data_IF_792338058149
#
_entry.id   IF_792338058149
#
_cell.length_a   1.000
_cell.length_b   1.000
_cell.length_c   1.000
_cell.angle_alpha   90.00
_cell.angle_beta   90.00
_cell.angle_gamma   90.00
#
_symmetry.space_group_name_H-M   'P 1'
#
loop_
_entity.id
_entity.type
_entity.pdbx_description
1 polymer ?
#
# COMPACT_ATOMS: atom_id res chain seq x y z
N UNK A 1 30.49 -25.90 -7.64
CA UNK A 1 30.38 -24.99 -8.48
C UNK A 1 29.04 -25.34 -9.21
N UNK A 2 28.04 -24.37 -8.26
CA UNK A 2 26.58 -24.53 -8.07
C UNK A 2 25.58 -24.71 -9.35
N UNK A 3 24.52 -25.48 -9.15
CA UNK A 3 24.19 -26.47 -10.64
C UNK A 3 22.94 -25.26 -11.39
N UNK A 4 22.80 -24.16 -10.64
CA UNK A 4 21.46 -22.98 -10.49
C UNK A 4 22.10 -21.62 -9.92
N UNK A 5 21.74 -20.38 -10.13
CA UNK A 5 21.51 -19.18 -9.39
C UNK A 5 20.05 -18.65 -8.69
N UNK A 6 19.82 -19.63 -8.80
CA UNK A 6 18.21 -19.51 -7.76
C UNK A 6 18.40 -18.85 -6.07
N UNK A 7 16.96 -18.18 -6.06
CA UNK A 7 17.36 -17.52 -4.59
C UNK A 7 17.75 -18.17 -4.24
N UNK A 8 17.09 -19.96 -3.74
CA UNK A 8 17.10 -20.67 -2.55
C UNK A 8 18.35 -21.53 -2.65
N UNK A 9 18.93 -21.31 -3.60
CA UNK A 9 20.61 -21.92 -3.81
C UNK A 9 21.79 -20.65 -3.49
N UNK A 10 21.23 -19.87 -3.75
CA UNK A 10 21.88 -18.67 -2.97
C UNK A 10 21.95 -18.27 -1.90
N UNK A 11 20.52 -18.45 -0.76
CA UNK A 11 20.23 -18.20 0.58
C UNK A 11 21.23 -19.51 0.83
N UNK A 12 20.95 -20.98 0.40
CA UNK A 12 21.62 -21.73 1.36
C UNK A 12 23.39 -21.64 1.40
N UNK A 13 23.97 -21.62 -0.13
CA UNK A 13 25.39 -20.66 0.11
C UNK A 13 25.66 -19.51 1.10
N UNK A 14 24.90 -18.90 1.28
CA UNK A 14 25.38 -17.50 1.99
C UNK A 14 24.93 -17.98 3.32
N UNK A 15 23.99 -18.67 3.62
CA UNK A 15 23.54 -18.84 5.29
C UNK A 15 24.96 -20.19 5.61
N UNK A 16 25.31 -20.66 5.34
CA UNK A 16 26.53 -21.81 5.30
C UNK A 16 27.81 -20.58 5.13
N UNK A 17 27.95 -19.80 4.60
CA UNK A 17 29.26 -19.04 4.80
C UNK A 17 28.80 -18.09 5.86
N UNK A 18 28.13 -17.72 6.04
CA UNK A 18 27.49 -16.76 7.52
C UNK A 18 27.63 -18.10 8.66
N UNK A 19 27.24 -19.07 8.62
CA UNK A 19 27.44 -19.88 9.74
C UNK A 19 29.04 -20.33 10.38
N UNK A 20 30.09 -20.35 8.89
CA UNK A 20 31.52 -20.60 9.08
C UNK A 20 31.80 -19.48 9.61
N UNK A 21 31.83 -18.42 9.51
CA UNK A 21 32.11 -16.55 9.91
C UNK A 21 31.66 -16.54 11.26
N UNK A 22 30.69 -17.19 11.55
CA UNK A 22 30.23 -17.13 13.20
C UNK A 22 30.75 -18.08 13.74
N UNK A 23 31.47 -19.26 13.61
CA UNK A 23 32.17 -20.09 14.28
C UNK A 23 33.62 -19.70 14.15
N UNK A 24 34.27 -18.84 13.09
CA UNK A 24 35.84 -18.61 13.47
C UNK A 24 35.72 -17.27 13.37
N UNK A 25 35.56 -16.41 14.53
CA UNK A 25 35.58 -15.16 14.90
C UNK A 25 37.14 -14.86 14.39
N UNK A 26 37.52 -13.57 13.80
CA UNK A 26 39.05 -13.25 13.57
C UNK A 26 39.58 -11.96 14.39
N UNK A 27 40.40 -12.33 15.41
CA UNK A 27 41.19 -11.47 16.35
C UNK A 27 41.31 -9.85 15.90
N UNK A 28 41.72 -9.89 14.74
CA UNK A 28 42.30 -8.40 13.91
C UNK A 28 41.71 -8.62 12.60
N UNK A 29 39.84 -8.11 12.19
CA UNK A 29 39.39 -7.97 11.37
C UNK A 29 38.27 -8.31 10.94
N UNK A 30 36.95 -8.06 9.83
CA UNK A 30 35.90 -8.40 10.04
C UNK A 30 35.82 -9.40 8.54
N UNK A 31 35.23 -10.75 8.47
CA UNK A 31 34.89 -11.36 7.22
C UNK A 31 33.72 -10.33 6.48
N UNK A 32 34.10 -10.33 5.63
CA UNK A 32 33.24 -9.81 4.18
C UNK A 32 33.01 -10.68 3.19
N UNK A 33 31.41 -10.88 3.26
CA UNK A 33 31.31 -11.48 1.90
C UNK A 33 32.02 -11.26 0.50
N UNK A 34 32.99 -11.83 -0.07
CA UNK A 34 33.99 -11.64 -1.19
C UNK A 34 33.35 -11.39 -2.13
N UNK A 35 33.33 -10.46 -3.10
CA UNK A 35 33.14 -9.77 -4.37
C UNK A 35 32.78 -11.12 -5.09
N UNK A 36 31.94 -10.55 -6.17
CA UNK A 36 31.18 -11.68 -7.18
C UNK A 36 30.11 -11.64 -7.39
N UNK A 37 29.52 -12.28 -8.65
CA UNK A 37 27.43 -12.14 -8.71
C UNK A 37 27.11 -12.44 -7.64
N UNK A 38 27.45 -13.83 -7.23
CA UNK A 38 26.85 -14.31 -6.09
C UNK A 38 26.78 -13.59 -4.64
N UNK A 39 27.93 -13.54 -4.02
CA UNK A 39 28.13 -12.16 -2.96
C UNK A 39 27.47 -10.87 -2.95
N UNK A 40 27.48 -10.08 -4.16
CA UNK A 40 26.56 -9.01 -4.46
C UNK A 40 25.09 -9.21 -4.58
N UNK A 41 24.73 -10.00 -5.30
CA UNK A 41 23.37 -10.83 -5.18
C UNK A 41 22.76 -10.92 -3.98
N UNK A 42 23.56 -11.49 -3.02
CA UNK A 42 23.44 -12.15 -1.63
C UNK A 42 23.42 -10.97 -0.59
N UNK A 43 23.98 -9.99 -0.96
CA UNK A 43 24.01 -8.43 -0.34
C UNK A 43 23.61 -7.31 -0.63
N UNK A 44 23.07 -7.30 -1.75
CA UNK A 44 21.91 -7.09 -2.20
C UNK A 44 20.66 -7.17 -1.85
N UNK A 45 20.40 -8.67 -1.84
CA UNK A 45 19.28 -8.84 -1.66
C UNK A 45 18.82 -8.83 0.13
N UNK A 46 19.83 -9.36 0.68
CA UNK A 46 19.51 -8.38 2.61
C UNK A 46 19.37 -7.59 2.44
N UNK A 47 19.75 -6.29 1.92
CA UNK A 47 19.65 -5.18 2.10
C UNK A 47 18.10 -4.43 1.47
N UNK A 48 18.15 -5.15 0.23
CA UNK A 48 16.25 -4.88 -0.32
C UNK A 48 15.17 -5.43 0.44
N UNK A 49 15.19 -6.19 1.54
CA UNK A 49 14.14 -6.95 2.01
C UNK A 49 14.05 -5.47 3.14
N UNK A 50 15.41 -5.13 4.23
CA UNK A 50 14.91 -4.27 5.25
C UNK A 50 14.65 -2.75 4.55
N UNK A 51 15.26 -2.54 3.43
CA UNK A 51 15.05 -1.14 2.80
C UNK A 51 13.43 -1.07 2.16
N UNK A 52 12.68 -2.36 1.51
CA UNK A 52 11.76 -2.23 1.32
C UNK A 52 11.12 -2.11 2.49
N UNK A 53 11.06 -2.87 3.99
CA UNK A 53 10.33 -2.61 4.89
C UNK A 53 10.08 -1.38 5.13
N UNK A 54 11.23 -0.49 5.73
CA UNK A 54 12.07 0.37 5.88
C UNK A 54 10.81 1.73 4.51
N UNK A 55 11.18 1.57 3.39
CA UNK A 55 10.41 2.67 2.49
C UNK A 55 8.86 2.19 2.75
N UNK A 56 8.42 1.08 3.01
CA UNK A 56 6.81 1.14 3.38
C UNK A 56 6.75 1.86 4.76
N UNK A 57 7.37 1.47 5.81
CA UNK A 57 7.37 2.02 7.08
C UNK A 57 7.21 3.29 6.89
N UNK A 58 8.21 4.55 6.13
CA UNK A 58 8.32 5.83 6.36
C UNK A 58 7.16 5.99 5.27
N UNK A 59 6.87 5.66 4.33
CA UNK A 59 5.75 5.71 3.07
C UNK A 59 4.16 6.14 4.21
N UNK A 60 4.25 5.18 5.06
CA UNK A 60 2.67 5.09 6.29
C UNK A 60 3.03 5.76 7.35
N UNK A 61 4.33 5.93 7.77
CA UNK A 61 4.39 7.46 8.98
C UNK A 61 4.54 8.85 7.96
N UNK A 62 4.90 8.81 7.08
CA UNK A 62 4.77 10.46 6.13
C UNK A 62 3.07 10.00 6.04
N UNK A 63 2.04 9.28 5.47
CA UNK A 63 0.94 9.65 5.36
C UNK A 63 0.45 9.93 6.20
N UNK A 64 0.24 9.16 7.31
CA UNK A 64 -0.07 9.60 8.24
C UNK A 64 -0.17 10.43 9.32
N UNK A 65 1.35 11.55 8.82
CA UNK A 65 1.64 12.34 9.68
C UNK A 65 0.76 13.80 8.42
N UNK A 66 1.32 13.66 7.23
CA UNK A 66 0.17 14.26 6.40
C UNK A 66 -1.50 14.60 6.14
N UNK A 67 -1.82 13.36 6.63
CA UNK A 67 -3.12 13.15 6.85
C UNK A 67 -3.75 13.68 8.25
N UNK A 68 -2.86 13.31 9.27
CA UNK A 68 -3.03 14.69 11.01
C UNK A 68 -3.06 16.06 10.44
N UNK A 69 -1.67 16.31 9.49
CA UNK A 69 -2.10 17.63 9.60
C UNK A 69 -3.12 18.65 8.38
N UNK A 70 -3.80 17.98 7.49
CA UNK A 70 -4.17 18.04 6.30
C UNK A 70 -5.54 17.73 6.94
N UNK A 71 -6.25 16.96 7.86
CA UNK A 71 -7.63 16.49 8.52
C UNK A 71 -7.55 17.13 9.89
N UNK A 72 -6.27 17.69 10.20
CA UNK A 72 -6.23 18.04 12.06
C UNK A 72 -6.63 17.15 13.09
N UNK A 73 -6.61 15.86 12.08
CA UNK A 73 -6.82 14.62 12.94
C UNK A 73 -6.18 12.58 12.95
N UNK A 74 -5.47 12.82 14.06
CA UNK A 74 -4.83 11.24 13.91
C UNK A 74 -5.63 10.08 13.57
N UNK A 75 -6.80 10.09 13.68
CA UNK A 75 -8.08 8.77 13.28
C UNK A 75 -8.11 9.13 11.61
N UNK A 76 -7.38 10.21 10.92
CA UNK A 76 -7.71 10.50 9.55
C UNK A 76 -6.34 9.28 8.94
N UNK A 77 -5.59 9.70 9.93
CA UNK A 77 -4.44 8.75 9.15
C UNK A 77 -4.24 7.08 9.18
N UNK A 78 -5.03 6.43 10.24
CA UNK A 78 -4.97 5.15 10.27
C UNK A 78 -5.95 4.89 9.54
N UNK A 79 -7.46 5.44 9.19
CA UNK A 79 -8.39 5.33 7.67
C UNK A 79 -7.91 5.28 6.51
N UNK A 80 -6.88 6.23 6.44
CA UNK A 80 -6.22 6.22 4.85
C UNK A 80 -5.16 4.92 4.94
N UNK A 81 -4.88 4.42 5.73
CA UNK A 81 -4.10 3.57 5.97
C UNK A 81 -4.80 2.22 5.46
N UNK A 82 -5.59 1.73 5.92
CA UNK A 82 -6.16 0.50 5.74
C UNK A 82 -6.50 0.30 3.81
N UNK A 83 -6.91 1.26 2.75
CA UNK A 83 -6.72 1.30 1.57
C UNK A 83 -5.63 0.34 0.94
N UNK A 84 -4.24 1.14 1.46
CA UNK A 84 -2.71 1.22 1.40
C UNK A 84 -2.53 -0.28 1.50
N UNK A 85 -2.55 -0.42 3.06
CA UNK A 85 -2.40 -1.92 3.18
C UNK A 85 -2.54 -3.07 3.03
N UNK A 86 -4.15 -2.86 2.48
CA UNK A 86 -4.84 -4.13 1.56
C UNK A 86 -4.15 -3.92 0.17
N UNK A 87 -3.71 -2.81 -0.65
CA UNK A 87 -3.06 -2.80 -2.06
C UNK A 87 -1.55 -3.34 -1.66
N UNK A 88 -1.19 -3.07 -1.21
CA UNK A 88 0.75 -3.77 -0.85
C UNK A 88 0.49 -5.05 -0.62
N UNK A 89 -0.95 -5.15 0.67
CA UNK A 89 -0.54 -6.91 0.85
C UNK A 89 -1.11 -7.45 -0.17
N UNK A 90 -2.19 -7.19 -1.01
CA UNK A 90 -2.39 -7.80 -2.74
C UNK A 90 -1.29 -8.00 -3.71
N UNK A 91 -0.39 -7.02 -3.85
CA UNK A 91 0.65 -7.12 -5.04
C UNK A 91 1.55 -7.77 -4.44
N UNK A 92 2.12 -7.93 -3.08
CA UNK A 92 3.39 -9.09 -2.70
C UNK A 92 2.70 -9.79 -2.45
N UNK A 93 1.28 -10.48 -2.73
CA UNK A 93 0.68 -11.86 -2.60
C UNK A 93 0.89 -12.52 -3.58
N UNK A 94 0.48 -11.41 -4.79
CA UNK A 94 0.58 -11.93 -6.11
C UNK A 94 2.06 -12.23 -6.80
N UNK A 95 2.99 -11.13 -6.24
CA UNK A 95 4.34 -11.18 -6.50
C UNK A 95 4.95 -12.48 -5.96
N UNK A 96 4.52 -13.23 -4.79
CA UNK A 96 4.86 -14.52 -4.18
C UNK A 96 3.92 -15.55 -5.10
N UNK A 97 3.25 -15.63 -5.87
CA UNK A 97 2.48 -16.45 -6.48
C UNK A 97 3.23 -16.74 -7.45
N UNK A 98 3.09 -15.24 -8.63
CA UNK A 98 4.10 -15.52 -10.14
C UNK A 98 5.49 -16.08 -9.66
N UNK A 99 5.95 -16.30 -8.58
CA UNK A 99 7.69 -16.37 -8.04
C UNK A 99 8.32 -15.19 -8.86
N UNK A 100 7.48 -13.93 -8.28
CA UNK A 100 9.01 -12.46 -8.99
C UNK A 100 9.51 -12.02 -7.72
N UNK A 101 10.20 -12.50 -7.17
CA UNK A 101 11.22 -12.03 -6.05
C UNK A 101 11.40 -10.02 -5.87
N UNK A 102 11.11 -10.20 -4.38
CA UNK A 102 11.74 -8.65 -4.39
C UNK A 102 13.23 -8.20 -4.75
N UNK A 103 13.28 -7.34 -5.25
CA UNK A 103 14.54 -6.73 -5.88
C UNK A 103 14.80 -5.32 -5.86
N UNK A 104 15.94 -4.37 -5.98
CA UNK A 104 16.02 -3.11 -6.24
C UNK A 104 15.59 -2.41 -7.35
N UNK A 105 15.13 -3.36 -8.56
CA UNK A 105 13.76 -2.71 -8.87
C UNK A 105 12.34 -2.93 -8.45
N UNK A 106 11.93 -3.62 -7.19
CA UNK A 106 10.32 -3.30 -6.90
C UNK A 106 10.34 -2.49 -6.61
N UNK A 107 11.69 -1.92 -5.07
CA UNK A 107 11.68 -0.90 -4.39
C UNK A 107 10.64 0.48 -4.60
N UNK A 108 11.32 0.87 -5.57
CA UNK A 108 10.54 2.17 -6.54
C UNK A 108 8.95 2.05 -6.67
N UNK A 109 9.08 1.16 -7.22
CA UNK A 109 7.33 0.61 -7.83
C UNK A 109 6.57 0.59 -6.27
N UNK A 110 7.12 -0.43 -5.38
CA UNK A 110 6.34 -0.37 -3.97
C UNK A 110 5.95 1.39 -3.43
N UNK A 111 7.12 2.13 -3.60
CA UNK A 111 7.12 3.75 -2.96
C UNK A 111 5.77 4.29 -3.74
N UNK A 112 6.24 4.06 -5.10
CA UNK A 112 4.89 4.87 -6.45
C UNK A 112 3.90 4.43 -6.37
N UNK A 113 3.60 3.31 -5.80
CA UNK A 113 2.30 2.55 -5.41
C UNK A 113 1.99 3.40 -4.22
N UNK A 114 2.28 3.19 -2.61
CA UNK A 114 1.81 3.54 -1.42
C UNK A 114 1.14 5.09 -2.07
N UNK A 115 2.13 6.30 -2.71
CA UNK A 115 1.98 7.58 -2.90
C UNK A 115 0.54 7.28 -3.98
N UNK A 116 0.30 6.77 -5.18
CA UNK A 116 -0.78 7.20 -6.30
C UNK A 116 -1.72 6.40 -6.24
N UNK A 117 -1.84 5.30 -4.85
CA UNK A 117 -3.11 4.58 -4.52
C UNK A 117 -4.04 5.29 -3.11
N UNK A 118 -3.48 5.91 -2.36
CA UNK A 118 -4.03 6.52 -1.43
C UNK A 118 -4.67 8.18 -1.94
N UNK A 119 -4.17 8.65 -3.04
CA UNK A 119 -5.21 9.42 -3.63
C UNK A 119 -6.61 9.41 -4.20
N UNK A 120 -6.75 8.04 -4.52
CA UNK A 120 -8.28 7.55 -4.83
C UNK A 120 -8.95 7.80 -3.60
N UNK A 121 -9.00 7.27 -2.18
CA UNK A 121 -9.01 7.50 -1.26
C UNK A 121 -9.59 8.54 -0.42
N UNK A 122 -8.67 9.47 -0.63
CA UNK A 122 -8.42 10.88 -0.57
C UNK A 122 -9.61 11.74 -1.52
N UNK A 123 -10.22 11.21 -2.84
CA UNK A 123 -10.47 12.01 -3.14
C UNK A 123 -12.00 11.38 -3.26
N UNK A 124 -12.42 10.39 -2.76
CA UNK A 124 -13.75 9.48 -2.54
C UNK A 124 -14.34 10.46 -0.87
N UNK A 125 -13.29 10.45 -0.01
CA UNK A 125 -12.80 10.76 1.41
C UNK A 125 -13.62 12.19 1.41
N UNK A 126 -13.05 13.11 0.55
CA UNK A 126 -12.81 14.80 0.42
C UNK A 126 -14.42 15.40 0.10
N UNK A 127 -14.78 14.11 -0.95
CA UNK A 127 -16.25 14.37 -1.73
C UNK A 127 -17.16 13.90 -0.87
N UNK A 128 -17.44 12.98 -0.05
CA UNK A 128 -18.17 12.78 1.02
C UNK A 128 -17.84 13.78 2.32
N UNK A 129 -17.11 14.18 2.71
CA UNK A 129 -16.71 15.36 3.50
C UNK A 129 -17.76 16.31 2.78
N UNK A 130 -17.59 17.12 1.80
CA UNK A 130 -18.07 18.16 1.00
C UNK A 130 -19.79 18.03 1.22
N UNK A 131 -19.90 16.79 0.75
CA UNK A 131 -21.39 16.38 0.82
C UNK A 131 -22.28 16.59 2.07
N UNK A 132 -21.20 16.05 2.94
CA UNK A 132 -21.73 16.07 4.47
C UNK A 132 -21.72 17.50 5.07
N UNK A 133 -20.78 18.25 4.28
CA UNK A 133 -21.00 20.25 5.11
C UNK A 133 -21.77 20.79 4.13
N UNK A 134 -22.96 20.12 3.09
CA UNK A 134 -23.79 21.03 2.83
C UNK A 134 -25.14 20.06 3.26
N UNK A 135 -24.91 19.25 4.20
CA UNK A 135 -26.44 18.76 5.22
C UNK A 135 -26.32 17.58 4.73
N UNK A 136 -25.87 16.61 3.65
CA UNK A 136 -26.72 15.20 2.77
C UNK A 136 -26.85 14.45 4.28
N UNK A 137 -27.35 13.22 4.20
CA UNK A 137 -27.14 12.38 5.31
C UNK A 137 -26.05 11.49 4.94
N UNK A 138 -25.54 10.69 5.51
CA UNK A 138 -24.54 9.95 5.15
C UNK A 138 -24.26 9.24 4.26
N UNK A 139 -25.95 8.41 4.03
CA UNK A 139 -25.51 7.34 2.72
C UNK A 139 -25.94 8.09 1.19
N UNK A 140 -26.49 8.93 1.38
CA UNK A 140 -26.86 9.97 0.56
C UNK A 140 -25.06 10.65 0.15
N UNK A 141 -24.77 11.15 0.81
CA UNK A 141 -23.31 11.40 0.90
C UNK A 141 -22.03 11.31 0.16
N UNK A 142 -22.13 9.57 0.41
CA UNK A 142 -21.44 8.21 0.37
C UNK A 142 -22.46 8.21 -1.60
N UNK A 143 -23.27 8.08 -1.29
CA UNK A 143 -24.06 7.47 -2.93
C UNK A 143 -23.86 8.50 -3.91
N UNK A 144 -23.49 10.19 -3.62
CA UNK A 144 -23.38 11.21 -4.26
C UNK A 144 -21.65 11.10 -4.68
N UNK A 145 -20.84 10.46 -3.65
CA UNK A 145 -19.55 11.22 -3.73
C UNK A 145 -19.39 9.95 -4.97
N UNK A 146 -19.85 8.47 -4.98
CA UNK A 146 -19.61 7.58 -5.92
C UNK A 146 -19.79 8.01 -7.31
N UNK A 147 -21.09 8.82 -7.33
CA UNK A 147 -21.79 8.91 -8.87
C UNK A 147 -20.74 10.11 -9.55
N UNK A 148 -20.04 10.78 -8.67
CA UNK A 148 -19.33 11.89 -8.97
C UNK A 148 -18.01 11.70 -9.10
N UNK A 149 -17.03 11.97 -7.66
CA UNK A 149 -15.15 11.61 -7.20
C UNK A 149 -15.16 10.07 -7.98
N UNK A 150 -16.45 8.86 -7.90
CA UNK A 150 -16.08 7.70 -8.02
C UNK A 150 -15.87 7.59 -9.89
N UNK A 151 -16.51 8.09 -10.27
CA UNK A 151 -16.60 8.27 -11.84
C UNK A 151 -15.06 9.00 -12.52
N UNK A 152 -14.53 9.83 -11.58
CA UNK A 152 -13.47 10.15 -11.95
C UNK A 152 -12.01 9.43 -11.24
N UNK A 153 -12.48 8.87 -10.28
CA UNK A 153 -11.38 6.96 -9.90
C UNK A 153 -11.36 6.30 -10.88
N UNK A 154 -12.14 5.94 -11.67
CA UNK A 154 -12.63 4.98 -12.51
C UNK A 154 -11.83 5.63 -13.94
N UNK A 155 -11.78 6.62 -14.03
CA UNK A 155 -11.22 7.30 -15.62
C UNK A 155 -9.89 6.65 -15.21
N UNK A 156 -9.44 7.70 -14.26
CA UNK A 156 -7.70 7.69 -14.37
C UNK A 156 -7.42 6.63 -13.58
N UNK A 157 -8.06 5.68 -12.85
CA UNK A 157 -6.97 4.28 -12.85
C UNK A 157 -7.05 3.30 -13.84
N UNK A 158 -8.01 3.59 -14.52
CA UNK A 158 -8.13 2.50 -15.66
C UNK A 158 -7.34 3.26 -17.06
N UNK A 159 -7.00 4.46 -17.43
CA UNK A 159 -6.07 5.26 -17.99
C UNK A 159 -4.44 4.48 -17.51
N UNK A 160 -4.48 4.87 -16.04
CA UNK A 160 -2.86 4.57 -15.80
C UNK A 160 -2.93 2.79 -15.77
N UNK A 161 -3.57 2.07 -15.30
CA UNK A 161 -3.69 0.66 -15.89
C UNK A 161 -3.52 -0.06 -16.70
N UNK A 162 -3.97 0.65 -17.57
CA UNK A 162 -3.70 0.11 -19.48
C UNK A 162 -2.63 1.29 -20.00
N UNK A 163 -1.82 2.04 -19.18
CA UNK A 163 -1.17 2.75 -19.43
C UNK A 163 0.48 1.66 -19.32
N UNK A 164 0.18 1.01 -17.75
CA UNK A 164 1.36 0.44 -17.33
C UNK A 164 1.40 -1.06 -17.50
N UNK A 165 0.16 -1.52 -18.43
CA UNK A 165 -0.28 -2.47 -18.92
C UNK A 165 0.61 -2.36 -19.85
N UNK A 166 0.68 -1.42 -20.78
CA UNK A 166 1.51 -1.37 -22.32
C UNK A 166 3.07 -1.94 -22.27
N UNK A 167 3.39 -1.62 -20.65
CA UNK A 167 4.80 -1.94 -20.53
C UNK A 167 5.14 -3.53 -20.35
N UNK A 168 3.93 -4.06 -20.55
CA UNK A 168 3.67 -5.98 -20.47
C UNK A 168 4.59 -6.39 -21.44
N UNK A 169 4.20 -5.58 -22.50
CA UNK A 169 4.50 -5.85 -24.06
C UNK A 169 6.40 -5.53 -23.88
N UNK A 170 6.86 -4.85 -23.31
CA UNK A 170 8.11 -5.01 -23.46
C UNK A 170 9.21 -6.07 -23.50
N UNK A 171 10.26 -6.04 -24.33
CA UNK A 171 11.35 -7.26 -24.36
C UNK A 171 12.29 -7.48 -22.99
N UNK A 172 12.17 -5.86 -22.51
CA UNK A 172 13.03 -6.18 -21.17
C UNK A 172 11.86 -6.61 -20.12
N UNK A 173 12.32 -7.78 -19.45
CA UNK A 173 11.45 -8.65 -18.44
C UNK A 173 10.90 -7.71 -16.91
N UNK A 174 11.98 -6.65 -16.54
CA UNK A 174 11.88 -5.76 -15.66
C UNK A 174 10.83 -4.82 -16.12
N UNK A 175 10.97 -4.35 -17.36
CA UNK A 175 9.99 -3.33 -17.69
C UNK A 175 8.29 -4.29 -17.36
N UNK A 176 8.46 -5.04 -17.98
CA UNK A 176 7.10 -6.37 -18.18
C UNK A 176 6.97 -6.40 -16.74
N UNK A 177 7.70 -6.99 -15.66
CA UNK A 177 7.22 -7.23 -14.29
C UNK A 177 6.45 -5.97 -13.49
N UNK A 178 7.41 -4.77 -13.86
CA UNK A 178 7.20 -3.54 -13.43
C UNK A 178 5.60 -2.95 -13.81
N UNK A 179 5.31 -3.19 -14.83
CA UNK A 179 3.87 -2.64 -15.81
C UNK A 179 2.53 -3.36 -15.14
N UNK A 180 3.34 -4.97 -15.10
CA UNK A 180 2.11 -5.77 -14.25
C UNK A 180 1.98 -5.43 -12.86
N UNK A 181 3.02 -5.22 -12.40
CA UNK A 181 2.88 -5.09 -10.55
C UNK A 181 2.04 -3.87 -10.50
N UNK A 182 2.47 -2.62 -11.20
CA UNK A 182 1.68 -1.24 -11.33
C UNK A 182 0.34 -1.56 -11.07
N UNK A 183 -0.12 -2.11 -13.00
CA UNK A 183 -1.39 -2.43 -12.76
C UNK A 183 -2.25 -2.94 -12.32
N UNK A 184 -1.79 -4.07 -11.26
CA UNK A 184 -2.62 -5.19 -10.02
C UNK A 184 -2.29 -4.01 -9.26
N UNK A 185 -1.32 -3.03 -8.67
CA UNK A 185 -1.70 -2.51 -7.39
C UNK A 185 -2.22 -1.29 -7.55
N UNK A 186 -2.83 -0.51 -8.63
CA UNK A 186 -3.19 0.80 -9.21
C UNK A 186 -4.76 0.21 -9.14
N UNK A 187 -5.32 -0.86 -9.58
CA UNK A 187 -6.27 -1.34 -9.78
C UNK A 187 -7.13 -2.07 -8.61
N UNK A 188 -6.24 -2.64 -7.45
CA UNK A 188 -6.49 -3.07 -6.22
C UNK A 188 -6.92 -1.57 -5.41
N UNK A 189 -5.88 -0.57 -5.61
CA UNK A 189 -6.35 0.91 -4.91
C UNK A 189 -7.28 1.24 -5.34
N UNK A 190 -7.56 1.39 -6.54
CA UNK A 190 -9.16 2.05 -7.03
C UNK A 190 -10.28 1.18 -6.59
N UNK A 191 -9.85 0.01 -6.65
CA UNK A 191 -11.35 -1.16 -5.78
C UNK A 191 -11.76 -0.80 -4.08
N UNK A 192 -10.40 -0.96 -3.59
CA UNK A 192 -10.53 -0.32 -1.92
C UNK A 192 -10.81 1.14 -2.13
N UNK A 193 -10.38 2.31 -2.71
CA UNK A 193 -11.25 3.24 -2.64
C UNK A 193 -12.65 3.50 -2.98
N UNK A 194 -12.99 2.73 -3.95
CA UNK A 194 -14.50 2.62 -4.49
C UNK A 194 -15.29 2.11 -3.11
N UNK A 195 -14.86 0.90 -3.13
CA UNK A 195 -15.62 -0.04 -1.48
C UNK A 195 -15.34 -0.03 -0.21
N UNK A 196 -13.93 -0.13 -0.40
CA UNK A 196 -13.31 -0.16 1.39
C UNK A 196 -13.45 0.95 1.87
N UNK A 197 -13.14 2.52 1.11
CA UNK A 197 -13.05 3.40 1.72
C UNK A 197 -14.35 4.08 2.27
N UNK A 198 -15.33 3.95 1.72
CA UNK A 198 -17.02 4.32 2.00
C UNK A 198 -18.15 3.52 2.76
N UNK A 199 -17.26 2.25 2.80
CA UNK A 199 -17.23 1.55 3.70
C UNK A 199 -16.86 1.74 5.47
N UNK A 200 -15.47 1.93 5.45
CA UNK A 200 -15.18 2.81 6.47
C UNK A 200 -15.99 3.50 7.12
N UNK A 201 -15.95 4.82 6.01
CA UNK A 201 -16.75 6.02 6.08
C UNK A 201 -18.02 5.94 7.14
N UNK A 202 -19.15 4.88 6.51
CA UNK A 202 -20.37 4.65 6.39
C UNK A 202 -20.13 4.29 8.09
N UNK A 203 -19.10 2.87 8.66
CA UNK A 203 -19.29 2.04 9.69
C UNK A 203 -18.78 2.84 10.87
N UNK A 204 -17.77 3.83 10.65
CA UNK A 204 -16.66 4.43 11.44
C UNK A 204 -17.53 6.10 11.96
N UNK A 205 -17.52 6.58 10.84
CA UNK A 205 -18.41 8.31 11.10
C UNK A 205 -17.41 8.34 11.59
N UNK A 206 -15.92 8.71 11.12
CA UNK A 206 -14.99 9.63 11.48
C UNK A 206 -15.34 10.95 12.09
N UNK A 207 -14.55 11.71 13.13
CA UNK A 207 -14.83 13.13 13.19
C UNK A 207 -15.15 13.81 12.12
N UNK A 208 -13.58 14.12 11.54
CA UNK A 208 -12.81 14.49 10.53
C UNK A 208 -13.64 14.29 9.22
N UNK A 209 -14.30 13.70 8.49
CA UNK A 209 -15.28 13.73 8.15
C UNK A 209 -17.26 14.34 8.33
N UNK A 210 -17.84 13.51 8.91
CA UNK A 210 -18.77 13.76 9.77
C UNK A 210 -18.92 15.31 10.75
N UNK A 211 -17.73 15.49 11.09
CA UNK A 211 -17.88 16.73 12.22
C UNK A 211 -18.73 15.85 13.59
N UNK A 212 -18.85 17.01 14.55
CA UNK A 212 -19.24 16.62 15.77
C UNK A 212 -21.20 16.76 15.98
N UNK A 213 -21.85 17.37 14.51
CA UNK A 213 -23.09 17.24 14.51
C UNK A 213 -24.19 15.57 14.32
N UNK A 214 -23.46 14.71 13.49
CA UNK A 214 -23.93 13.75 12.83
C UNK A 214 -24.21 12.89 14.16
N UNK A 215 -22.80 12.61 15.45
CA UNK A 215 -22.44 11.89 16.42
C UNK A 215 -23.85 11.84 17.53
N UNK A 216 -24.36 13.50 17.67
CA UNK A 216 -25.46 13.93 18.54
C UNK A 216 -26.94 13.14 17.64
N UNK A 217 -27.24 13.27 16.75
CA UNK A 217 -28.27 12.76 15.97
C UNK A 217 -28.25 11.28 15.95
N UNK A 218 -27.48 10.77 15.90
CA UNK A 218 -27.05 9.53 16.20
C UNK A 218 -27.89 8.61 17.69
N UNK A 219 -27.02 9.48 18.40
CA UNK A 219 -27.27 9.35 19.64
C UNK A 219 -28.68 9.64 20.51
N UNK A 220 -29.08 10.38 19.86
CA UNK A 220 -30.54 10.81 19.66
C UNK A 220 -31.83 9.86 19.26
N UNK A 221 -30.87 9.33 18.05
CA UNK A 221 -31.95 8.04 17.96
C UNK A 221 -31.64 6.78 18.01
N UNK A 222 -30.73 6.66 18.70
CA UNK A 222 -30.42 5.72 19.52
C UNK A 222 -31.28 5.38 20.65
N UNK A 223 -31.08 6.48 21.72
CA UNK A 223 -31.83 6.50 22.73
C UNK A 223 -33.53 6.86 22.56
N UNK A 224 -34.19 6.86 21.96
CA UNK A 224 -35.74 7.14 21.12
C UNK A 224 -35.70 5.82 20.90
N UNK A 225 -35.11 4.64 20.02
CA UNK A 225 -35.32 3.23 20.06
C UNK A 225 -35.17 2.53 21.50
N UNK A 226 -34.58 2.83 22.00
CA UNK A 226 -34.62 2.34 23.21
C UNK A 226 -35.71 2.75 24.40
N UNK A 227 -36.06 3.66 24.61
CA UNK A 227 -37.48 4.22 25.56
C UNK A 227 -38.88 3.49 24.53
N UNK A 228 -38.22 3.50 23.53
CA UNK A 228 -39.58 2.21 22.95
C UNK A 228 -39.97 1.09 23.02
N UNK A 229 -38.87 0.30 23.79
CA UNK A 229 -38.53 -1.05 23.97
C UNK A 229 -39.02 -1.45 25.07
#
# INVERSE_FOLDING_TARGET
MFRDRQGETIRTAVARIKEFIAQNPLDDGEWQLAGGLIGVMAAVNEIILASQVEAIALALLVLALICTAVYRSSIAGMVFMVPVIISNMLTFAFMTWQGIGMNINTVPVAALGIGLGVDYAFYISDRVKEEIAIGKSPEEAIRIALHTAGMGVIVTASVLVFATLLWWASSLRFQAEMGLLMAIWLSVSAFSALFVMPALLYVFRPRFVFGERTRAAVAVGNDSALQMA
#
